data_IF_397974922763
#
_entry.id   IF_397974922763
#
_cell.length_a   1.000
_cell.length_b   1.000
_cell.length_c   1.000
_cell.angle_alpha   90.00
_cell.angle_beta   90.00
_cell.angle_gamma   90.00
#
_symmetry.space_group_name_H-M   'P 1'
#
loop_
_entity.id
_entity.type
_entity.pdbx_description
1 polymer ?
#
# COMPACT_ATOMS: atom_id res chain seq x y z
N UNK A 1 -0.82 18.68 -11.11
CA UNK A 1 0.06 17.77 -10.35
C UNK A 1 -0.72 17.24 -9.03
N UNK A 2 -1.62 16.18 -9.11
CA UNK A 2 -2.18 15.90 -7.81
C UNK A 2 -0.99 15.66 -6.89
N UNK A 3 -1.48 16.44 -5.44
CA UNK A 3 -0.46 16.22 -4.54
C UNK A 3 0.13 14.58 -3.74
N UNK A 4 0.81 14.12 -4.25
CA UNK A 4 1.22 12.68 -4.20
C UNK A 4 1.11 12.35 -2.39
N UNK A 5 1.53 13.49 -2.11
CA UNK A 5 1.39 12.95 -0.03
C UNK A 5 0.38 13.28 0.51
N UNK A 6 -0.67 14.01 -0.51
CA UNK A 6 -2.19 13.47 0.11
C UNK A 6 -2.32 12.20 -0.58
N UNK A 7 -2.09 11.79 -1.25
CA UNK A 7 -2.66 10.38 -1.74
C UNK A 7 -2.46 9.43 -1.09
N UNK A 8 -0.98 9.43 -0.86
CA UNK A 8 -0.25 8.37 0.74
C UNK A 8 -1.01 8.84 1.44
N UNK A 9 -1.57 10.01 2.26
CA UNK A 9 -2.00 10.14 3.72
C UNK A 9 -3.74 9.46 3.24
N UNK A 10 -4.03 9.62 2.03
CA UNK A 10 -5.43 9.02 2.13
C UNK A 10 -5.56 7.50 2.22
N UNK A 11 -4.72 6.92 1.23
CA UNK A 11 -4.04 5.36 1.37
C UNK A 11 -3.54 4.95 2.55
N UNK A 12 -3.02 5.85 3.32
CA UNK A 12 -2.87 5.42 4.73
C UNK A 12 -3.82 5.34 5.76
N UNK A 13 -4.69 6.39 5.66
CA UNK A 13 -6.18 6.47 6.40
C UNK A 13 -7.04 5.03 6.24
N UNK A 14 -7.02 4.97 5.05
CA UNK A 14 -7.93 3.98 4.52
C UNK A 14 -7.98 2.52 5.45
N UNK A 15 -6.28 2.20 5.53
CA UNK A 15 -6.01 0.88 6.15
C UNK A 15 -6.13 1.01 7.89
N UNK A 16 -6.13 2.08 8.02
CA UNK A 16 -7.01 2.74 9.99
C UNK A 16 -8.22 2.35 10.10
N UNK A 17 -9.43 2.50 9.07
CA UNK A 17 -10.18 2.79 9.06
C UNK A 17 -11.22 1.46 8.67
N UNK A 18 -10.08 0.89 7.52
CA UNK A 18 -10.69 -0.53 7.75
C UNK A 18 -11.90 -1.57 8.30
N UNK A 19 -12.74 -2.02 7.90
CA UNK A 19 -13.80 -2.89 8.93
C UNK A 19 -14.04 -4.18 7.50
N UNK A 20 -13.83 -5.27 7.75
CA UNK A 20 -14.76 -6.69 6.91
C UNK A 20 -16.05 -6.13 6.81
N UNK A 21 -16.55 -5.38 7.42
CA UNK A 21 -18.41 -5.03 7.22
C UNK A 21 -18.46 -4.50 5.64
N UNK A 22 -17.33 -3.69 5.27
CA UNK A 22 -17.69 -2.56 4.23
C UNK A 22 -17.00 -3.05 3.55
N UNK A 23 -17.25 -3.26 1.99
CA UNK A 23 -16.80 -3.76 1.11
C UNK A 23 -16.27 -2.36 0.17
N UNK A 24 -17.09 -1.47 0.35
CA UNK A 24 -16.59 -0.16 -0.08
C UNK A 24 -14.95 0.53 0.26
N UNK A 25 -14.40 0.26 1.67
CA UNK A 25 -13.21 0.47 2.22
C UNK A 25 -12.21 0.26 1.25
N UNK A 26 -12.18 -1.14 0.72
CA UNK A 26 -10.95 -1.85 -0.11
C UNK A 26 -10.77 -1.29 -1.34
N UNK A 27 -11.83 -1.17 -1.88
CA UNK A 27 -12.31 -0.41 -3.15
C UNK A 27 -11.62 1.00 -3.25
N UNK A 28 -11.68 1.41 -2.30
CA UNK A 28 -10.96 2.95 -2.23
C UNK A 28 -9.43 2.71 -2.37
N UNK A 29 -8.86 2.17 -1.10
CA UNK A 29 -7.60 1.67 -0.89
C UNK A 29 -6.87 1.11 -2.54
N UNK A 30 -7.82 0.63 -3.18
CA UNK A 30 -7.28 -0.01 -4.40
C UNK A 30 -7.11 0.61 -5.25
N UNK A 31 -7.98 1.64 -5.48
CA UNK A 31 -7.95 3.31 -6.10
C UNK A 31 -6.63 3.70 -5.99
N UNK A 32 -6.90 4.32 -4.87
CA UNK A 32 -5.58 5.16 -4.02
C UNK A 32 -3.83 4.34 -4.29
N UNK A 33 -4.12 2.88 -4.02
CA UNK A 33 -2.60 2.54 -4.22
C UNK A 33 -2.48 2.15 -5.79
N UNK A 34 -3.44 2.05 -6.93
CA UNK A 34 -2.95 2.36 -8.04
C UNK A 34 -2.84 3.43 -8.32
N UNK A 35 -3.22 4.73 -8.29
CA UNK A 35 -2.98 6.31 -8.66
C UNK A 35 -1.40 6.65 -8.06
N UNK A 36 -1.60 5.41 -7.06
CA UNK A 36 0.86 5.86 -6.46
C UNK A 36 1.65 5.34 -6.82
N UNK A 37 1.14 3.94 -7.95
CA UNK A 37 2.11 3.20 -8.60
C UNK A 37 2.20 3.85 -10.11
N UNK A 38 0.66 4.31 -10.34
CA UNK A 38 1.18 5.14 -12.08
C UNK A 38 1.76 6.34 -11.79
N UNK A 39 2.13 6.95 -10.60
CA UNK A 39 3.08 7.81 -10.06
C UNK A 39 4.10 7.54 -9.16
N UNK A 40 4.53 6.20 -9.25
CA UNK A 40 5.90 6.06 -8.45
C UNK A 40 7.12 6.84 -8.99
N UNK A 41 7.18 7.06 -10.24
CA UNK A 41 8.41 7.25 -10.64
C UNK A 41 8.63 9.32 -10.19
N UNK A 42 8.00 9.55 -9.47
CA UNK A 42 7.56 11.20 -9.11
C UNK A 42 7.74 11.21 -7.93
N UNK A 43 7.68 9.88 -7.08
CA UNK A 43 7.81 10.12 -5.26
C UNK A 43 9.12 10.41 -5.15
N UNK A 44 9.49 11.21 -3.93
CA UNK A 44 10.95 11.46 -3.42
C UNK A 44 10.87 10.53 -2.75
N UNK A 45 12.47 10.37 -2.00
CA UNK A 45 12.75 9.47 -1.38
C UNK A 45 12.10 9.32 0.43
N UNK A 46 11.72 10.39 0.17
CA UNK A 46 10.96 10.96 2.02
C UNK A 46 9.86 9.80 1.40
N UNK A 47 8.99 10.36 0.33
CA UNK A 47 7.67 10.01 -0.23
C UNK A 47 7.67 8.14 -0.26
N UNK A 48 8.61 7.38 -0.72
CA UNK A 48 8.40 6.21 -0.92
C UNK A 48 9.07 5.10 0.33
N UNK A 49 9.80 6.18 1.19
CA UNK A 49 9.82 5.25 3.25
C UNK A 49 8.49 5.23 3.22
N UNK A 50 8.10 6.38 3.13
CA UNK A 50 6.10 6.61 3.95
C UNK A 50 5.57 5.64 3.52
N UNK A 51 5.75 5.37 2.01
CA UNK A 51 4.83 4.01 1.02
C UNK A 51 5.03 2.83 1.36
N UNK A 52 6.42 2.52 1.68
CA UNK A 52 7.30 1.74 2.65
C UNK A 52 6.64 1.07 3.47
N UNK A 53 6.42 1.91 4.47
CA UNK A 53 6.09 2.07 5.94
C UNK A 53 4.54 1.75 5.85
N UNK A 54 3.82 2.18 4.80
CA UNK A 54 1.90 1.93 4.61
C UNK A 54 1.95 0.73 4.21
N UNK A 55 2.75 0.30 3.37
CA UNK A 55 2.58 -1.00 2.31
C UNK A 55 2.82 -2.29 3.79
N UNK A 56 3.79 -2.10 4.66
CA UNK A 56 4.10 -2.93 5.72
C UNK A 56 2.78 -2.95 6.66
N UNK A 57 2.24 -2.06 6.79
CA UNK A 57 0.90 -1.79 7.76
C UNK A 57 -0.24 -2.65 6.75
N UNK A 58 -0.38 -2.80 5.54
CA UNK A 58 -1.50 -3.03 4.28
C UNK A 58 -1.38 -4.55 4.62
N UNK A 59 0.18 -5.37 4.63
CA UNK A 59 0.58 -6.90 4.69
C UNK A 59 0.25 -7.73 5.90
N UNK A 60 0.29 -6.78 7.36
CA UNK A 60 0.17 -7.19 8.53
C UNK A 60 -1.63 -6.94 8.86
N UNK A 61 -2.09 -6.07 8.31
CA UNK A 61 -3.81 -5.92 8.43
C UNK A 61 -4.47 -7.40 7.07
N UNK A 62 -3.57 -7.97 6.21
CA UNK A 62 -3.82 -8.79 5.39
C UNK A 62 -3.49 -10.35 6.67
N UNK A 63 -2.08 -10.15 6.78
CA UNK A 63 -2.47 -11.48 7.82
C UNK A 63 -3.25 -11.69 8.77
N UNK A 64 -4.06 -10.49 9.62
CA UNK A 64 -4.59 -10.80 10.60
C UNK A 64 -6.12 -11.37 10.19
N UNK A 65 -6.24 -10.80 8.80
CA UNK A 65 -7.69 -10.95 8.15
C UNK A 65 -8.10 -12.25 7.27
N UNK A 66 -6.88 -12.77 6.56
CA UNK A 66 -6.69 -13.77 5.30
C UNK A 66 -7.41 -14.61 5.78
N UNK A 67 -8.14 -15.32 6.93
CA UNK A 67 -8.67 -16.27 7.41
C UNK A 67 -10.16 -16.38 6.91
N UNK A 68 -10.56 -15.24 6.78
CA UNK A 68 -11.77 -14.92 6.39
C UNK A 68 -11.83 -14.80 4.41
N UNK A 69 -11.46 -16.22 4.24
CA UNK A 69 -10.80 -16.45 2.19
C UNK A 69 -12.19 -16.03 1.70
N UNK A 70 -13.38 -16.27 1.98
CA UNK A 70 -14.87 -16.54 1.46
C UNK A 70 -15.28 -14.51 0.81
N UNK A 71 -14.48 -13.88 2.08
CA UNK A 71 -15.15 -12.52 2.29
C UNK A 71 -14.20 -11.38 1.00
N UNK A 72 -14.76 -10.61 0.06
CA UNK A 72 -14.52 -9.98 -1.12
C UNK A 72 -13.76 -8.85 -0.61
N UNK A 73 -13.48 -8.36 0.20
CA UNK A 73 -12.52 -7.28 0.83
C UNK A 73 -11.03 -7.91 1.45
N UNK A 74 -11.27 -9.61 1.58
CA UNK A 74 -10.09 -9.90 1.86
C UNK A 74 -9.45 -10.05 0.10
N UNK A 75 -9.70 -10.61 -0.33
CA UNK A 75 -9.83 -10.96 -1.49
C UNK A 75 -9.26 -9.46 -2.48
N UNK A 76 -9.62 -9.04 -2.30
CA UNK A 76 -8.87 -7.33 -2.54
C UNK A 76 -7.71 -7.02 -2.02
N UNK A 77 -7.91 -7.19 -0.71
CA UNK A 77 -6.37 -6.46 0.31
C UNK A 77 -5.44 -7.86 -0.19
N UNK A 78 -5.80 -8.63 -0.73
CA UNK A 78 -4.52 -9.47 -1.31
C UNK A 78 -4.39 -8.89 -2.56
N UNK A 79 -4.41 -8.34 -3.32
CA UNK A 79 -4.17 -7.78 -4.05
C UNK A 79 -2.84 -6.54 -4.09
N UNK A 80 -3.89 -5.57 -3.18
CA UNK A 80 -3.11 -4.39 -2.66
C UNK A 80 -1.36 -5.07 -2.31
N UNK A 81 -1.80 -6.49 -1.32
CA UNK A 81 -0.70 -6.68 -0.94
C UNK A 81 0.15 -7.54 -1.58
N UNK A 82 0.39 -7.77 -3.01
CA UNK A 82 0.46 -8.22 -3.89
C UNK A 82 1.65 -6.95 -4.67
N UNK A 83 0.83 -5.94 -4.77
CA UNK A 83 1.70 -4.54 -5.03
C UNK A 83 2.59 -4.28 -4.16
N UNK A 84 2.12 -4.13 -3.03
CA UNK A 84 3.01 -3.52 -1.74
C UNK A 84 4.54 -4.55 -1.77
N UNK A 85 4.18 -6.22 -1.82
CA UNK A 85 5.47 -6.46 -1.59
C UNK A 85 6.38 -6.17 -2.84
N UNK A 86 5.89 -6.32 -3.69
CA UNK A 86 6.38 -6.13 -5.25
C UNK A 86 7.01 -4.78 -4.60
N UNK A 87 6.58 -3.47 -4.57
CA UNK A 87 7.34 -2.14 -4.06
C UNK A 87 8.37 -2.22 -3.30
N UNK A 88 8.01 -2.98 -2.11
CA UNK A 88 9.08 -3.26 -0.92
C UNK A 88 10.33 -4.07 -1.41
N UNK A 89 9.98 -4.59 -1.96
CA UNK A 89 11.23 -5.64 -2.92
C UNK A 89 12.11 -4.85 -3.69
N UNK A 90 11.76 -3.72 -4.23
CA UNK A 90 12.53 -2.81 -5.25
C UNK A 90 12.99 -1.69 -4.41
N UNK A 91 12.26 -1.21 -3.46
CA UNK A 91 13.11 -0.22 -2.47
C UNK A 91 14.19 -0.82 -1.53
N UNK A 92 13.67 -1.95 -1.10
CA UNK A 92 14.72 -2.28 -0.15
C UNK A 92 16.26 -2.49 -1.30
N UNK A 93 16.06 -2.77 -2.33
CA UNK A 93 17.28 -3.05 -3.35
C UNK A 93 17.65 -1.75 -2.96
N UNK A 94 16.62 -0.62 -3.66
CA UNK A 94 17.31 0.69 -3.68
C UNK A 94 18.28 1.13 -2.36
N UNK A 95 17.64 1.14 -1.67
CA UNK A 95 18.65 1.61 -0.41
C UNK A 95 20.09 0.54 0.09
N UNK A 96 20.02 -0.96 -0.29
CA UNK A 96 21.15 -1.53 -0.30
C UNK A 96 21.92 -0.85 -1.34
N UNK A 97 21.71 -0.58 -2.35
CA UNK A 97 22.51 0.25 -3.23
C UNK A 97 23.19 2.16 -2.87
N UNK A 98 22.14 2.14 -1.81
CA UNK A 98 22.77 4.00 -1.63
C UNK A 98 23.84 3.72 -0.70
N UNK A 99 23.40 2.30 0.05
CA UNK A 99 24.55 2.73 1.38
C UNK A 99 26.01 1.68 1.38
N UNK A 100 26.20 1.18 -0.20
CA UNK A 100 27.44 1.04 -1.10
C UNK A 100 27.91 1.70 -1.65
N UNK A 101 27.71 3.12 -2.04
CA UNK A 101 27.96 4.19 -2.28
C UNK A 101 28.87 5.19 -1.70
#
# INVERSE_FOLDING_TARGET
MEDLKKDLLYYENEIDLFSLEYDSDVSLMSMYRRLIEENESLLTEEQKELLYNIDKKYINLYKKVRKHKDNISVMYLQIIVERALKFAEKYEKSQKNLILH
#
